data_IF_267893520221
#
_entry.id   IF_267893520221
#
_cell.length_a   1.000
_cell.length_b   1.000
_cell.length_c   1.000
_cell.angle_alpha   90.00
_cell.angle_beta   90.00
_cell.angle_gamma   90.00
#
_symmetry.space_group_name_H-M   'P 1'
#
loop_
_entity.id
_entity.type
_entity.pdbx_description
1 polymer ?
#
# COMPACT_ATOMS: atom_id res chain seq x y z
N UNK A 1 22.66 -5.86 -13.30
CA UNK A 1 21.51 -6.26 -13.36
C UNK A 1 20.78 -6.24 -12.07
N UNK A 2 20.97 -7.18 -11.29
CA UNK A 2 20.16 -7.35 -9.89
C UNK A 2 19.91 -6.37 -9.61
N UNK A 3 21.14 -5.23 -9.16
CA UNK A 3 20.68 -3.95 -8.26
C UNK A 3 19.88 -3.17 -8.53
N UNK A 4 20.19 -2.57 -10.22
CA UNK A 4 19.64 -1.63 -10.69
C UNK A 4 17.81 -2.18 -10.86
N UNK A 5 17.75 -3.24 -10.84
CA UNK A 5 16.20 -4.12 -10.44
C UNK A 5 15.25 -3.93 -9.35
N UNK A 6 16.08 -3.81 -8.06
CA UNK A 6 15.62 -3.43 -7.00
C UNK A 6 15.55 -2.15 -6.33
N UNK A 7 16.06 -1.21 -7.22
CA UNK A 7 16.34 0.47 -6.66
C UNK A 7 15.08 0.78 -7.83
N UNK A 8 14.94 0.04 -8.95
CA UNK A 8 13.92 0.99 -9.56
C UNK A 8 12.57 0.60 -9.31
N UNK A 9 11.97 -0.95 -8.73
CA UNK A 9 11.51 -1.72 -7.66
C UNK A 9 11.06 -0.74 -6.84
N UNK A 10 12.09 0.42 -6.03
CA UNK A 10 11.67 0.87 -4.30
C UNK A 10 11.25 1.99 -5.18
N UNK A 11 11.51 2.89 -6.09
CA UNK A 11 11.32 3.85 -6.93
C UNK A 11 10.08 3.86 -7.27
N UNK A 12 9.88 2.74 -7.78
CA UNK A 12 7.99 2.32 -7.84
C UNK A 12 7.31 2.20 -7.45
N UNK A 13 7.32 1.18 -6.13
CA UNK A 13 6.62 1.69 -4.52
C UNK A 13 6.36 2.28 -4.05
N UNK A 14 7.44 3.98 -4.23
CA UNK A 14 7.13 5.11 -3.53
C UNK A 14 6.83 5.89 -4.30
N UNK A 15 6.80 5.97 -5.29
CA UNK A 15 6.17 7.06 -6.53
C UNK A 15 4.64 6.50 -6.51
N UNK A 16 4.40 4.95 -6.41
CA UNK A 16 3.29 4.52 -6.30
C UNK A 16 2.26 4.65 -5.30
N UNK A 17 2.77 4.90 -3.94
CA UNK A 17 2.46 4.86 -2.69
C UNK A 17 1.77 6.67 -2.20
N UNK A 18 2.71 7.31 -3.20
CA UNK A 18 2.12 8.82 -3.73
C UNK A 18 1.02 8.97 -4.47
N UNK A 19 0.91 8.13 -5.43
CA UNK A 19 -0.38 8.31 -6.36
C UNK A 19 -1.63 8.05 -5.48
N UNK A 20 -1.41 6.61 -4.77
CA UNK A 20 -2.33 6.42 -4.04
C UNK A 20 -2.68 7.50 -2.70
N UNK A 21 -1.88 7.80 -2.15
CA UNK A 21 -1.79 8.65 -0.95
C UNK A 21 -2.53 9.93 -1.49
N UNK A 22 -2.46 10.18 -2.70
CA UNK A 22 -3.22 11.39 -3.45
C UNK A 22 -4.58 10.99 -3.81
N UNK A 23 -4.45 10.15 -4.61
CA UNK A 23 -5.90 9.57 -4.69
C UNK A 23 -7.02 9.35 -3.72
N UNK A 24 -6.23 8.86 -2.41
CA UNK A 24 -7.65 8.88 -0.93
C UNK A 24 -7.94 9.92 -0.56
N UNK A 25 -6.44 10.73 -0.39
CA UNK A 25 -6.78 12.33 0.14
C UNK A 25 -8.06 12.80 -0.55
N UNK A 26 -7.71 12.94 -2.06
CA UNK A 26 -8.58 13.46 -3.44
C UNK A 26 -9.92 13.39 -3.04
N UNK A 27 -9.94 11.96 -3.43
CA UNK A 27 -11.42 10.90 -2.73
C UNK A 27 -12.21 10.97 -1.33
N UNK A 28 -11.49 11.21 -0.52
CA UNK A 28 -12.39 12.07 0.89
C UNK A 28 -12.41 13.32 0.96
N UNK A 29 -11.60 14.34 0.27
CA UNK A 29 -12.18 15.87 0.31
C UNK A 29 -13.57 15.64 -0.65
N UNK A 30 -13.45 14.80 -1.50
CA UNK A 30 -15.04 15.15 -2.15
C UNK A 30 -16.00 14.24 -1.56
N UNK A 31 -15.79 13.53 -0.75
CA UNK A 31 -16.83 12.72 0.17
C UNK A 31 -16.97 13.41 1.30
N UNK A 32 -16.18 14.25 1.74
CA UNK A 32 -16.27 14.98 3.26
C UNK A 32 -16.31 16.31 2.83
N UNK A 33 -17.73 16.73 2.61
CA UNK A 33 -17.13 18.98 2.78
C UNK A 33 -16.64 19.53 3.79
N UNK A 34 -17.12 19.25 5.04
CA UNK A 34 -16.24 19.35 6.24
C UNK A 34 -14.99 19.19 6.36
N UNK A 35 -14.84 18.34 5.64
CA UNK A 35 -12.99 17.57 5.96
C UNK A 35 -12.78 16.34 5.87
N UNK A 36 -12.15 16.12 6.28
CA UNK A 36 -11.17 14.86 6.83
C UNK A 36 -10.66 14.67 7.65
N UNK A 37 -11.79 14.51 8.95
CA UNK A 37 -11.33 14.60 10.18
C UNK A 37 -11.83 13.87 11.21
N UNK A 38 -11.46 12.95 12.12
CA UNK A 38 -12.09 12.04 13.12
C UNK A 38 -13.24 12.99 13.80
N UNK A 39 -14.63 11.96 13.60
CA UNK A 39 -14.65 10.77 13.68
C UNK A 39 -15.20 10.51 11.55
N UNK A 40 -14.88 9.87 12.10
CA UNK A 40 -14.69 9.15 10.00
C UNK A 40 -16.25 8.81 10.12
N UNK A 41 -16.91 9.96 9.18
CA UNK A 41 -18.28 9.40 8.66
C UNK A 41 -18.60 8.52 7.99
N UNK A 42 -19.46 7.76 7.21
CA UNK A 42 -19.46 6.70 6.45
C UNK A 42 -19.45 7.64 5.05
N UNK A 43 -18.56 6.53 3.98
CA UNK A 43 -18.70 6.69 3.28
C UNK A 43 -20.04 6.61 2.03
N UNK A 44 -20.30 7.55 1.51
CA UNK A 44 -21.20 7.44 0.19
C UNK A 44 -21.10 5.95 -0.68
N UNK A 45 -22.26 4.97 -0.47
CA UNK A 45 -22.15 3.79 -1.31
C UNK A 45 -21.19 3.95 -2.47
N UNK A 46 -21.69 4.86 -3.76
CA UNK A 46 -20.94 5.20 -4.61
C UNK A 46 -19.43 4.91 -4.62
N UNK A 47 -19.26 5.92 -3.50
CA UNK A 47 -17.29 6.33 -3.54
C UNK A 47 -17.02 5.02 -2.82
N UNK A 48 -17.63 3.98 -1.73
CA UNK A 48 -17.48 2.96 -1.61
C UNK A 48 -16.77 1.74 -2.26
N UNK A 49 -17.44 1.69 -3.40
CA UNK A 49 -17.44 1.05 -4.56
C UNK A 49 -15.85 1.71 -5.14
N UNK A 50 -15.91 2.77 -5.48
CA UNK A 50 -14.86 3.45 -6.24
C UNK A 50 -13.63 2.87 -5.27
N UNK A 51 -13.94 3.26 -4.14
CA UNK A 51 -12.16 2.77 -3.16
C UNK A 51 -12.06 1.17 -3.22
N UNK A 52 -13.02 0.56 -3.48
CA UNK A 52 -12.97 -0.84 -3.69
C UNK A 52 -12.29 -1.20 -4.95
N UNK A 53 -13.02 -0.86 -5.98
CA UNK A 53 -11.91 -1.00 -7.49
C UNK A 53 -10.54 -0.34 -7.64
N UNK A 54 -10.08 1.17 -7.18
CA UNK A 54 -8.65 1.42 -6.85
C UNK A 54 -8.14 0.55 -5.68
N UNK A 55 -8.23 -0.27 -4.80
CA UNK A 55 -7.70 -1.14 -4.23
C UNK A 55 -7.76 -2.52 -5.07
N UNK A 56 -8.43 -2.87 -5.69
CA UNK A 56 -8.23 -4.13 -6.62
C UNK A 56 -7.04 -3.16 -7.37
N UNK A 57 -7.12 -2.28 -8.23
CA UNK A 57 -6.12 -1.67 -9.14
C UNK A 57 -4.86 -1.74 -8.82
N UNK A 58 -4.45 -1.42 -7.23
CA UNK A 58 -3.64 -1.16 -6.76
C UNK A 58 -3.04 -3.02 -6.53
N UNK A 59 -3.85 -3.64 -6.13
CA UNK A 59 -3.00 -5.07 -6.35
C UNK A 59 -2.65 -5.47 -7.48
N UNK A 60 -3.80 -5.84 -8.63
CA UNK A 60 -2.99 -5.86 -9.88
C UNK A 60 -1.69 -5.56 -10.25
N UNK A 61 -2.09 -3.88 -9.83
CA UNK A 61 -0.38 -2.95 -10.22
C UNK A 61 0.72 -3.97 -9.34
N UNK A 62 0.41 -3.90 -8.62
CA UNK A 62 2.06 -4.81 -7.69
C UNK A 62 1.85 -6.38 -8.06
N UNK A 63 1.02 -7.04 -8.16
CA UNK A 63 0.96 -8.09 -9.23
C UNK A 63 1.79 -8.21 -10.75
N UNK A 64 1.20 -7.24 -11.01
CA UNK A 64 1.87 -6.55 -12.87
C UNK A 64 3.33 -6.95 -12.44
N UNK A 65 3.70 -5.85 -11.82
CA UNK A 65 5.01 -5.08 -11.72
C UNK A 65 6.46 -6.42 -11.37
N UNK A 66 5.81 -7.45 -10.24
CA UNK A 66 6.45 -8.43 -10.12
C UNK A 66 6.29 -9.68 -10.98
N UNK A 67 5.91 -10.21 -11.77
CA UNK A 67 6.32 -10.81 -12.94
C UNK A 67 6.75 -10.40 -13.93
N UNK A 68 7.03 -9.21 -13.88
CA UNK A 68 7.74 -8.34 -15.58
C UNK A 68 9.04 -9.37 -15.31
N UNK A 69 9.24 -9.63 -16.64
CA UNK A 69 10.62 -10.25 -16.86
C UNK A 69 10.54 -11.52 -16.31
N UNK A 70 9.84 -13.04 -16.48
CA UNK A 70 9.57 -13.83 -16.04
C UNK A 70 10.62 -14.30 -15.45
N UNK A 71 10.38 -14.08 -14.48
CA UNK A 71 11.19 -14.72 -13.11
C UNK A 71 10.68 -15.82 -12.59
N UNK A 72 11.28 -16.50 -11.26
CA UNK A 72 10.79 -18.02 -11.16
C UNK A 72 9.92 -17.14 -9.68
N UNK A 73 8.82 -18.01 -9.79
CA UNK A 73 7.66 -17.52 -8.53
C UNK A 73 8.63 -17.23 -7.37
N UNK A 74 9.48 -17.89 -6.83
CA UNK A 74 10.28 -17.08 -5.66
C UNK A 74 10.67 -15.76 -5.88
N UNK A 75 10.90 -15.38 -7.22
CA UNK A 75 11.52 -13.84 -7.22
C UNK A 75 9.94 -13.02 -7.31
N UNK A 76 8.93 -13.72 -8.15
CA UNK A 76 7.35 -12.91 -8.09
C UNK A 76 6.89 -12.42 -7.15
N UNK A 77 7.56 -13.42 -5.87
CA UNK A 77 6.44 -13.10 -4.55
C UNK A 77 7.59 -12.57 -3.78
N UNK A 78 8.88 -12.59 -3.93
CA UNK A 78 9.72 -11.55 -3.14
C UNK A 78 9.71 -10.20 -3.18
N UNK A 79 9.88 -9.99 -4.99
CA UNK A 79 8.89 -8.60 -5.53
C UNK A 79 7.89 -8.03 -5.02
N UNK A 80 6.72 -8.85 -5.14
CA UNK A 80 5.29 -8.34 -4.65
C UNK A 80 5.37 -8.09 -3.21
N UNK A 81 5.98 -9.09 -2.07
CA UNK A 81 5.83 -8.70 -0.91
C UNK A 81 7.21 -7.23 -0.38
N UNK A 82 8.06 -6.86 -1.56
CA UNK A 82 8.66 -5.83 -1.72
C UNK A 82 8.10 -4.50 -1.61
N UNK A 83 7.55 -4.82 -3.17
CA UNK A 83 6.64 -3.49 -3.25
C UNK A 83 5.60 -3.28 -2.21
N UNK A 84 4.48 -4.26 -2.19
CA UNK A 84 3.82 -4.18 -1.08
C UNK A 84 3.85 -3.53 0.07
N UNK A 85 5.05 -4.26 0.78
CA UNK A 85 5.51 -3.18 2.12
C UNK A 85 6.39 -1.58 1.95
N UNK A 86 6.76 -1.70 0.77
CA UNK A 86 7.16 -0.57 0.93
C UNK A 86 6.29 0.76 0.31
N UNK A 87 4.95 0.27 -0.59
CA UNK A 87 3.99 1.03 -0.84
C UNK A 87 3.50 1.72 0.04
N UNK A 88 3.16 0.66 1.28
CA UNK A 88 2.08 0.49 2.37
C UNK A 88 2.70 1.35 3.37
N UNK A 89 4.11 0.94 3.83
CA UNK A 89 4.73 1.94 4.74
C UNK A 89 4.67 3.62 4.16
N UNK A 90 4.93 4.09 2.91
CA UNK A 90 5.22 5.39 2.13
C UNK A 90 3.93 6.30 2.04
N UNK A 91 2.40 5.10 1.66
CA UNK A 91 1.87 5.66 1.91
C UNK A 91 1.00 6.32 3.36
N UNK A 92 1.50 5.76 4.12
CA UNK A 92 1.42 6.35 5.44
C UNK A 92 2.14 7.73 6.27
N UNK A 93 3.30 7.36 5.29
CA UNK A 93 4.37 8.80 5.57
C UNK A 93 3.28 10.00 4.18
N UNK A 94 2.49 9.59 2.89
CA UNK A 94 2.12 10.85 2.56
C UNK A 94 1.07 11.27 3.08
N UNK A 95 -0.26 10.16 3.53
CA UNK A 95 -1.38 10.45 4.35
C UNK A 95 -0.31 11.65 5.55
N UNK A 96 0.17 10.82 6.16
CA UNK A 96 0.50 11.90 7.34
C UNK A 96 1.20 13.32 6.90
N UNK A 97 1.66 13.60 6.03
CA UNK A 97 2.41 15.03 5.61
C UNK A 97 1.11 15.57 4.84
N UNK A 98 -0.12 14.94 4.33
CA UNK A 98 -0.57 16.18 3.81
C UNK A 98 -2.08 15.78 4.58
N UNK A 99 -2.44 14.84 5.44
CA UNK A 99 -3.16 15.26 6.41
C UNK A 99 -3.05 15.33 7.93
N UNK A 100 -2.13 14.83 8.27
CA UNK A 100 -1.91 14.83 9.56
C UNK A 100 -2.25 13.49 10.33
N UNK A 101 -3.16 12.70 9.18
CA UNK A 101 -3.44 11.21 10.27
C UNK A 101 -2.29 10.37 9.73
N UNK A 102 -1.79 9.30 10.05
CA UNK A 102 -2.60 9.06 11.47
C UNK A 102 -1.45 9.94 12.68
N UNK A 103 -2.80 10.45 13.75
CA UNK A 103 -2.40 11.62 14.76
C UNK A 103 -1.14 10.46 15.46
N UNK A 104 -1.61 9.02 15.89
CA UNK A 104 -1.29 8.41 16.81
C UNK A 104 -0.85 6.95 16.23
N UNK A 105 0.00 6.29 16.53
CA UNK A 105 0.53 4.90 16.03
C UNK A 105 -1.17 3.63 16.01
N UNK A 106 -1.70 4.01 17.00
CA UNK A 106 -2.87 3.77 17.45
C UNK A 106 -4.54 3.69 17.25
N UNK A 107 -4.56 5.16 16.02
CA UNK A 107 -5.18 5.02 15.86
C UNK A 107 -6.02 4.32 14.49
N UNK A 108 -7.35 3.55 14.69
CA UNK A 108 -7.72 3.14 13.54
C UNK A 108 -7.88 3.14 12.40
N UNK A 109 -7.75 2.50 11.37
CA UNK A 109 -7.45 2.73 9.99
C UNK A 109 -8.23 1.55 9.37
N UNK A 110 -8.90 2.15 8.49
CA UNK A 110 -9.26 0.73 7.20
C UNK A 110 -8.54 0.31 6.05
N UNK A 111 -7.63 -0.42 6.67
CA UNK A 111 -6.13 -0.73 6.05
C UNK A 111 -6.50 -0.82 4.70
N UNK A 112 -8.02 -1.87 4.42
CA UNK A 112 -8.27 -2.73 2.76
C UNK A 112 -9.80 -2.96 3.19
N UNK A 113 -10.25 -2.70 1.77
CA UNK A 113 -12.03 -2.74 1.40
C UNK A 113 -12.17 -4.09 1.44
N UNK A 114 -10.88 -4.26 0.57
CA UNK A 114 -11.47 -5.66 -0.59
C UNK A 114 -10.62 -6.64 0.06
N UNK A 115 -11.48 -7.84 0.57
CA UNK A 115 -13.05 -8.51 -0.15
C UNK A 115 -13.74 -8.36 0.72
N UNK A 116 -13.67 -7.76 1.84
CA UNK A 116 -14.51 -7.06 3.24
C UNK A 116 -13.64 -6.04 4.18
N UNK A 117 -14.16 -5.43 5.09
CA UNK A 117 -13.18 -3.79 5.40
C UNK A 117 -12.38 -4.70 6.33
N UNK A 118 -11.22 -4.21 6.47
CA UNK A 118 -10.16 -4.62 7.70
C UNK A 118 -9.42 -3.02 8.26
N UNK A 119 -10.75 -3.38 9.31
CA UNK A 119 -10.21 -2.19 9.92
C UNK A 119 -9.09 -3.05 11.40
N UNK A 120 -8.23 -2.21 11.20
CA UNK A 120 -7.05 -2.22 12.32
C UNK A 120 -6.04 -0.60 12.69
N UNK A 121 -5.66 -1.24 14.03
CA UNK A 121 -4.89 0.20 13.90
C UNK A 121 -3.40 0.45 13.07
N UNK A 122 -3.10 1.14 12.93
CA UNK A 122 -1.99 1.75 11.96
C UNK A 122 -1.06 0.90 12.37
N UNK A 123 -0.01 0.83 13.70
CA UNK A 123 1.22 0.16 13.70
C UNK A 123 0.68 -0.89 13.27
N UNK A 124 -0.04 -2.08 13.54
CA UNK A 124 -0.56 -3.51 12.60
C UNK A 124 -0.21 -3.40 11.28
N UNK A 125 -0.83 -2.35 10.71
CA UNK A 125 -0.45 -2.16 9.40
C UNK A 125 1.20 -2.09 8.67
N UNK A 126 1.55 -1.45 9.43
CA UNK A 126 3.21 -0.87 9.19
C UNK A 126 4.16 -2.74 9.80
N UNK A 127 3.77 -2.83 10.43
CA UNK A 127 4.08 -3.89 11.26
C UNK A 127 4.40 -5.35 10.33
N UNK A 128 2.72 -5.33 9.41
CA UNK A 128 2.81 -6.19 8.40
C UNK A 128 3.52 -5.92 7.42
N UNK A 129 3.41 -4.47 6.62
CA UNK A 129 4.57 -4.59 5.78
C UNK A 129 6.07 -4.39 6.15
N UNK A 130 6.81 -4.13 7.01
CA UNK A 130 8.16 -4.49 7.22
C UNK A 130 7.90 -6.11 7.39
N UNK A 131 7.37 -6.68 8.03
CA UNK A 131 7.25 -8.12 7.85
C UNK A 131 7.98 -8.56 6.49
N UNK A 132 6.76 -8.24 5.39
CA UNK A 132 6.28 -8.26 3.95
C UNK A 132 8.04 -7.70 3.86
N UNK A 133 8.27 -6.62 3.36
CA UNK A 133 10.26 -6.03 2.98
C UNK A 133 10.73 -6.99 3.90
N UNK A 134 11.07 -7.39 4.88
CA UNK A 134 11.93 -8.21 5.20
C UNK A 134 12.21 -9.84 4.28
N UNK A 135 10.90 -10.49 4.56
CA UNK A 135 10.26 -11.65 3.70
C UNK A 135 11.16 -11.50 2.27
N UNK A 136 10.73 -10.58 1.90
CA UNK A 136 11.01 -10.28 0.81
C UNK A 136 12.78 -10.30 -0.02
N UNK A 137 13.19 -9.44 0.99
CA UNK A 137 15.37 -9.57 1.33
C UNK A 137 15.64 -10.92 1.68
N UNK A 138 14.97 -11.91 2.66
CA UNK A 138 14.97 -13.29 2.74
C UNK A 138 14.87 -14.33 1.43
N UNK A 139 13.76 -13.77 0.52
CA UNK A 139 13.02 -14.70 -0.72
C UNK A 139 14.47 -14.69 -1.52
N UNK A 140 14.68 -13.26 -1.79
CA UNK A 140 16.01 -13.01 -2.60
C UNK A 140 17.21 -12.93 -2.92
N UNK A 141 17.64 -13.73 -1.34
CA UNK A 141 19.00 -13.79 -1.16
C UNK A 141 19.50 -15.29 -1.35
N UNK A 142 18.41 -16.54 -1.38
CA UNK A 142 18.41 -17.88 -1.49
C UNK A 142 19.11 -18.13 -3.03
N UNK A 143 20.46 -18.65 -3.51
CA UNK A 143 21.10 -19.14 -4.54
C UNK A 143 20.17 -20.47 -4.79
N UNK A 144 20.07 -20.80 -6.19
CA UNK A 144 19.55 -22.01 -6.25
C UNK A 144 20.75 -23.14 -6.42
N UNK A 145 21.15 -24.25 -5.51
CA UNK A 145 21.71 -25.12 -5.24
C UNK A 145 21.97 -25.69 -6.60
#
# INVERSE_FOLDING_TARGET
MRRVGWIALTIYAVAMALVEAACVVSLKQLYFADGWAPPFHAIPEAGQRLEQWREVATLVMIAAVSFLGRPPLRLVVARGLWVFGLWDLFYYVFLRLWTGFPAHWGDMDIVFLVPKPWIAPVWSACVVSMVCAVSAQVLSRRKEG
#
